data_IF_899330932872
#
_entry.id   IF_899330932872
#
_cell.length_a   1.000
_cell.length_b   1.000
_cell.length_c   1.000
_cell.angle_alpha   90.00
_cell.angle_beta   90.00
_cell.angle_gamma   90.00
#
_symmetry.space_group_name_H-M   'P 1'
#
loop_
_entity.id
_entity.type
_entity.pdbx_description
1 polymer ?
#
# COMPACT_ATOMS: atom_id res chain seq x y z
N UNK A 1 -32.64 -53.48 0.35
CA UNK A 1 -32.03 -52.54 -1.28
C UNK A 1 -32.13 -51.23 -1.44
N UNK A 2 -31.16 -50.85 -1.52
CA UNK A 2 -29.27 -51.05 -2.45
C UNK A 2 -28.49 -50.46 -1.72
N UNK A 3 -27.52 -50.81 -1.40
CA UNK A 3 -26.26 -50.32 -0.53
C UNK A 3 -25.54 -49.48 -1.76
N UNK A 4 -25.94 -48.67 -2.32
CA UNK A 4 -25.44 -47.99 -3.58
C UNK A 4 -25.05 -46.29 -3.04
N UNK A 5 -25.20 -45.75 -2.10
CA UNK A 5 -25.18 -44.36 -2.16
C UNK A 5 -23.84 -44.02 -1.25
N UNK A 6 -23.17 -44.93 -0.95
CA UNK A 6 -21.65 -44.91 -0.01
C UNK A 6 -20.20 -45.07 -0.87
N UNK A 7 -20.51 -44.76 -2.14
CA UNK A 7 -18.95 -44.69 -2.95
C UNK A 7 -18.90 -43.55 -3.93
N UNK A 8 -20.02 -42.38 -3.84
CA UNK A 8 -19.96 -41.74 -5.06
C UNK A 8 -19.49 -40.23 -4.25
N UNK A 9 -18.99 -40.29 -3.01
CA UNK A 9 -18.58 -39.23 -1.94
C UNK A 9 -16.81 -38.94 -1.90
N UNK A 10 -15.90 -39.61 -3.03
CA UNK A 10 -15.04 -39.38 -3.42
C UNK A 10 -14.06 -38.60 -4.29
N UNK A 11 -14.93 -37.95 -4.95
CA UNK A 11 -14.39 -36.91 -6.21
C UNK A 11 -15.27 -35.34 -6.18
N UNK A 12 -14.76 -34.42 -5.39
CA UNK A 12 -14.53 -33.29 -5.15
C UNK A 12 -14.50 -32.69 -4.24
N UNK A 13 -13.02 -32.76 -4.21
CA UNK A 13 -12.33 -31.61 -3.55
C UNK A 13 -12.16 -30.04 -4.04
N UNK A 14 -12.86 -29.69 -3.23
CA UNK A 14 -13.11 -28.12 -3.46
C UNK A 14 -11.52 -27.52 -3.05
N UNK A 15 -10.39 -27.39 -4.17
CA UNK A 15 -9.37 -26.41 -4.52
C UNK A 15 -9.33 -25.39 -3.50
N UNK A 16 -8.19 -25.87 -2.14
CA UNK A 16 -7.79 -25.01 -1.44
C UNK A 16 -6.91 -23.76 -1.84
N UNK A 17 -6.90 -23.63 -3.20
CA UNK A 17 -5.54 -22.46 -3.78
C UNK A 17 -5.88 -21.25 -3.02
N UNK A 18 -6.17 -20.77 -1.57
CA UNK A 18 -5.78 -19.91 -1.14
C UNK A 18 -5.61 -19.62 0.24
N UNK A 19 -4.95 -21.11 0.84
CA UNK A 19 -3.75 -21.81 1.99
C UNK A 19 -2.37 -21.84 1.29
N UNK A 20 -2.60 -22.79 0.34
CA UNK A 20 -1.37 -23.01 -0.90
C UNK A 20 -0.66 -21.80 -1.24
N UNK A 21 -1.36 -21.47 -1.78
CA UNK A 21 -0.44 -19.66 -2.23
C UNK A 21 0.19 -18.83 -1.19
N UNK A 22 -0.79 -18.79 -0.08
CA UNK A 22 0.12 -18.35 1.58
C UNK A 22 0.93 -18.95 1.81
N UNK A 23 1.19 -20.49 2.12
CA UNK A 23 2.13 -20.75 2.54
C UNK A 23 3.11 -20.68 1.82
N UNK A 24 3.15 -21.23 0.57
CA UNK A 24 3.82 -20.85 -0.84
C UNK A 24 4.81 -19.60 -0.97
N UNK A 25 3.76 -18.42 -0.62
CA UNK A 25 4.47 -17.39 -0.16
C UNK A 25 5.51 -17.03 1.10
N UNK A 26 4.79 -17.45 1.61
CA UNK A 26 5.66 -17.87 3.15
C UNK A 26 7.04 -18.76 2.73
N UNK A 27 6.85 -19.34 1.85
CA UNK A 27 8.00 -20.80 1.58
C UNK A 27 8.43 -20.16 1.14
N UNK A 28 8.52 -19.16 -0.44
CA UNK A 28 9.03 -18.65 -1.21
C UNK A 28 10.01 -17.48 -0.64
N UNK A 29 9.21 -16.66 0.41
CA UNK A 29 10.09 -15.71 1.09
C UNK A 29 11.29 -16.07 2.23
N UNK A 30 11.08 -16.84 2.89
CA UNK A 30 11.98 -17.90 3.52
C UNK A 30 13.05 -18.73 3.04
N UNK A 31 13.15 -19.06 1.44
CA UNK A 31 14.03 -19.20 0.37
C UNK A 31 14.77 -18.12 0.25
N UNK A 32 14.03 -17.42 -0.28
CA UNK A 32 14.63 -15.94 -0.48
C UNK A 32 15.56 -15.42 0.36
N UNK A 33 14.93 -15.57 1.67
CA UNK A 33 16.15 -15.02 2.47
C UNK A 33 17.18 -16.41 2.88
N UNK A 34 16.71 -17.45 3.16
CA UNK A 34 18.14 -18.24 3.26
C UNK A 34 19.00 -18.24 2.16
N UNK A 35 18.29 -18.10 1.01
CA UNK A 35 19.39 -17.93 -0.41
C UNK A 35 20.02 -17.11 -0.27
N UNK A 36 19.34 -15.87 0.39
CA UNK A 36 20.22 -14.56 0.90
C UNK A 36 21.48 -14.77 1.16
N UNK A 37 21.18 -15.25 2.53
CA UNK A 37 21.65 -15.59 3.98
C UNK A 37 22.72 -16.84 3.34
N UNK A 38 22.84 -17.49 2.69
CA UNK A 38 23.89 -18.09 1.67
C UNK A 38 25.23 -17.92 0.98
N UNK A 39 24.49 -16.85 0.03
CA UNK A 39 25.06 -15.92 -0.72
C UNK A 39 25.55 -15.25 0.09
N UNK A 40 25.12 -14.52 0.84
CA UNK A 40 26.20 -13.57 2.22
C UNK A 40 27.26 -14.30 2.52
N UNK A 41 27.21 -15.97 3.22
CA UNK A 41 27.87 -16.63 3.19
C UNK A 41 28.98 -17.21 2.32
N UNK A 42 28.71 -17.02 1.63
CA UNK A 42 29.28 -17.63 -0.14
C UNK A 42 30.42 -16.56 -0.31
N UNK A 43 30.00 -14.76 -0.25
CA UNK A 43 30.70 -13.95 -0.21
C UNK A 43 31.48 -13.68 0.30
N UNK A 44 31.02 -14.20 2.50
CA UNK A 44 31.94 -14.06 2.85
C UNK A 44 33.36 -15.08 2.89
N UNK A 45 33.06 -16.20 2.33
CA UNK A 45 33.58 -17.05 2.36
C UNK A 45 34.74 -16.70 0.98
N UNK A 46 34.09 -16.09 -0.25
CA UNK A 46 34.99 -15.68 -0.68
C UNK A 46 35.89 -14.51 -0.39
N UNK A 47 35.63 -13.71 -0.01
CA UNK A 47 36.44 -12.50 1.17
C UNK A 47 37.44 -12.87 1.76
N UNK A 48 37.16 -14.10 2.37
CA UNK A 48 38.06 -15.11 3.04
C UNK A 48 39.47 -15.88 2.36
N UNK A 49 38.50 -15.98 1.39
CA UNK A 49 39.43 -17.46 0.51
C UNK A 49 40.15 -16.57 -0.51
N UNK A 50 40.27 -14.85 -0.51
CA UNK A 50 41.33 -14.31 -1.18
C UNK A 50 41.74 -13.30 -0.95
N UNK A 51 41.76 -13.65 1.28
CA UNK A 51 42.72 -12.98 1.85
C UNK A 51 43.52 -14.42 1.81
N UNK A 52 44.08 -15.41 1.55
CA UNK A 52 44.79 -16.65 1.45
C UNK A 52 45.94 -15.88 1.14
N UNK A 53 46.91 -15.61 1.62
CA UNK A 53 48.60 -15.76 0.77
C UNK A 53 48.83 -17.15 0.18
N UNK A 54 48.87 -16.70 -1.47
CA UNK A 54 49.47 -17.42 -2.25
C UNK A 54 51.12 -17.79 -0.97
N UNK A 55 50.89 -19.10 -0.68
CA UNK A 55 52.26 -19.71 0.02
C UNK A 55 53.27 -20.29 -1.10
N UNK A 56 53.74 -18.97 -1.39
CA UNK A 56 55.59 -18.88 -2.44
C UNK A 56 56.11 -17.76 -1.47
N UNK A 57 57.14 -18.21 -1.01
CA UNK A 57 58.12 -16.87 -0.60
C UNK A 57 58.00 -17.07 1.06
N UNK A 58 57.69 -18.16 1.98
CA UNK A 58 58.12 -18.21 3.49
C UNK A 58 58.63 -19.57 3.54
N UNK A 59 59.89 -19.54 3.22
CA UNK A 59 60.60 -20.41 3.27
C UNK A 59 62.55 -20.50 3.76
N UNK A 60 62.19 -18.86 3.94
CA UNK A 60 63.86 -18.07 4.63
C UNK A 60 64.08 -18.09 5.43
N UNK A 61 62.72 -17.91 6.37
CA UNK A 61 62.75 -16.83 7.89
C UNK A 61 62.89 -18.05 9.00
N UNK A 62 62.12 -19.64 8.58
CA UNK A 62 62.54 -20.12 9.78
C UNK A 62 63.70 -21.29 10.17
N UNK A 63 64.58 -21.06 9.29
CA UNK A 63 65.71 -21.54 9.87
C UNK A 63 66.71 -20.92 10.46
N UNK A 64 66.47 -19.18 10.39
CA UNK A 64 67.54 -17.92 11.32
C UNK A 64 67.01 -18.20 13.31
N UNK A 65 66.03 -18.73 13.55
CA UNK A 65 65.65 -19.13 14.72
C UNK A 65 66.58 -20.23 15.75
N UNK A 66 66.84 -21.57 15.10
CA UNK A 66 67.22 -22.64 15.60
C UNK A 66 68.42 -22.86 16.18
N UNK A 67 69.26 -21.80 16.19
CA UNK A 67 70.70 -21.74 16.97
C UNK A 67 70.55 -20.59 18.09
N UNK A 68 69.99 -20.78 19.86
CA UNK A 68 70.04 -20.09 20.73
C UNK A 68 69.44 -20.42 21.64
N UNK A 69 70.46 -22.07 22.10
CA UNK A 69 69.20 -22.48 23.17
C UNK A 69 70.20 -22.35 24.55
N UNK A 70 69.17 -21.87 25.47
CA UNK A 70 69.84 -22.54 26.74
C UNK A 70 69.61 -20.70 27.48
N UNK A 71 69.57 -20.40 28.81
CA UNK A 71 68.84 -21.32 29.66
C UNK A 71 67.91 -20.64 30.84
N UNK A 72 66.85 -20.80 31.62
CA UNK A 72 66.60 -20.84 32.98
C UNK A 72 65.62 -19.75 33.92
N UNK A 73 64.33 -19.44 34.16
CA UNK A 73 64.21 -19.07 35.45
C UNK A 73 64.02 -18.11 35.99
N UNK A 74 63.20 -16.91 36.26
CA UNK A 74 62.87 -16.84 37.74
C UNK A 74 62.17 -16.04 38.04
N UNK A 75 60.89 -15.99 38.30
CA UNK A 75 59.77 -15.10 39.25
C UNK A 75 60.05 -13.71 39.31
N UNK A 76 58.80 -13.16 39.87
CA UNK A 76 57.88 -12.27 40.13
C UNK A 76 57.96 -10.81 39.96
N UNK A 77 57.49 -9.86 39.85
CA UNK A 77 56.53 -9.11 40.53
C UNK A 77 57.55 -7.73 40.91
N UNK A 78 56.50 -6.47 40.44
CA UNK A 78 56.01 -5.14 41.01
C UNK A 78 56.93 -3.92 40.67
N UNK A 79 56.05 -2.97 39.85
CA UNK A 79 55.92 -1.63 40.77
C UNK A 79 57.37 -0.73 41.03
N UNK A 80 57.15 0.51 39.60
CA UNK A 80 57.24 1.76 40.05
C UNK A 80 58.27 1.98 39.73
N UNK A 81 58.96 3.31 39.33
CA UNK A 81 59.05 4.48 38.97
C UNK A 81 60.53 4.65 38.02
N UNK A 82 59.88 5.76 37.51
CA UNK A 82 59.94 7.68 37.23
C UNK A 82 61.64 8.29 36.75
N UNK A 83 61.00 9.15 36.32
CA UNK A 83 62.41 10.04 35.80
C UNK A 83 63.30 9.79 34.57
N UNK A 84 62.74 10.68 33.80
CA UNK A 84 63.32 11.83 33.19
C UNK A 84 64.72 12.15 32.30
N UNK A 85 64.41 12.19 31.25
CA UNK A 85 64.93 13.39 30.57
C UNK A 85 66.29 13.53 30.42
N UNK A 86 66.94 13.61 29.21
CA UNK A 86 68.01 14.52 28.67
C UNK A 86 68.22 14.24 27.50
N UNK A 87 67.88 14.46 26.17
CA UNK A 87 68.47 15.96 25.74
C UNK A 87 69.97 15.68 25.67
N UNK A 88 70.51 15.80 24.24
CA UNK A 88 71.87 16.54 24.24
C UNK A 88 71.84 16.10 22.54
N UNK A 89 72.23 17.01 21.92
CA UNK A 89 72.57 17.16 20.18
C UNK A 89 74.21 16.49 20.74
N UNK A 90 74.71 15.79 19.75
CA UNK A 90 76.44 15.81 19.82
C UNK A 90 76.06 14.94 18.11
N UNK A 91 76.84 16.05 17.06
CA UNK A 91 78.25 17.07 17.28
C UNK A 91 79.14 15.67 16.47
N UNK A 92 79.39 16.14 15.10
CA UNK A 92 80.16 15.76 14.69
C UNK A 92 81.80 16.07 14.66
N UNK A 93 82.15 15.06 15.54
CA UNK A 93 83.94 15.30 16.08
C UNK A 93 84.82 14.62 15.19
N UNK A 94 84.97 15.26 13.97
CA UNK A 94 86.31 14.98 13.47
C UNK A 94 87.26 14.39 13.80
N UNK A 95 87.27 12.69 14.20
CA UNK A 95 88.75 12.45 14.50
C UNK A 95 89.74 12.25 13.29
N UNK A 96 90.47 13.43 13.44
CA UNK A 96 91.85 13.37 12.76
C UNK A 96 92.47 11.96 13.15
N UNK A 97 92.47 10.90 12.73
CA UNK A 97 93.61 10.40 13.06
C UNK A 97 94.79 10.06 11.75
N UNK A 98 95.73 10.88 12.74
CA UNK A 98 97.13 11.05 12.14
C UNK A 98 97.58 9.36 11.97
N UNK A 99 97.20 8.88 10.78
CA UNK A 99 97.65 7.11 10.02
C UNK A 99 99.33 7.71 9.68
N UNK A 100 100.15 7.92 9.56
CA UNK A 100 101.25 7.66 8.94
C UNK A 100 101.22 7.17 7.90
N UNK A 101 100.81 7.39 6.76
CA UNK A 101 101.31 6.57 5.25
C UNK A 101 102.45 6.18 5.32
N UNK A 102 102.77 4.51 5.60
CA UNK A 102 104.13 4.18 5.13
C UNK A 102 104.64 5.02 3.57
N UNK A 103 106.46 5.25 3.45
CA UNK A 103 106.45 5.90 2.58
C UNK A 103 107.07 4.50 1.48
N UNK A 104 106.11 4.73 0.44
CA UNK A 104 105.86 3.76 -0.47
C UNK A 104 105.97 4.64 -2.00
N UNK A 105 106.43 5.82 -2.18
CA UNK A 105 106.65 6.58 -2.84
C UNK A 105 107.86 6.74 -3.45
N UNK A 106 108.71 7.04 -3.16
CA UNK A 106 110.32 7.53 -3.04
C UNK A 106 111.19 6.52 -3.89
N UNK A 107 110.20 5.65 -4.69
CA UNK A 107 111.71 5.13 -5.52
C UNK A 107 110.56 5.24 -7.11
N UNK A 108 110.38 5.98 -7.39
CA UNK A 108 110.19 6.40 -8.99
C UNK A 108 110.26 7.02 -9.56
N UNK A 109 111.80 7.77 -9.58
CA UNK A 109 112.22 9.18 -9.52
C UNK A 109 112.96 8.30 -11.18
N UNK A 110 113.59 7.25 -11.02
CA UNK A 110 114.52 7.40 -12.44
C UNK A 110 114.09 6.13 -13.49
N UNK A 111 113.22 6.64 -14.72
CA UNK A 111 112.62 5.76 -15.62
C UNK A 111 112.33 6.79 -16.66
N UNK A 112 113.82 7.55 -17.48
CA UNK A 112 113.05 8.72 -18.98
C UNK A 112 112.30 7.57 -19.50
N UNK A 113 111.10 8.12 -20.89
CA UNK A 113 110.47 9.39 -21.04
C UNK A 113 109.63 9.43 -21.29
N UNK A 114 108.84 7.91 -22.00
CA UNK A 114 107.77 7.68 -23.02
C UNK A 114 106.66 6.63 -22.80
N UNK A 115 107.00 5.25 -22.15
CA UNK A 115 106.78 4.34 -21.97
C UNK A 115 105.50 4.37 -20.66
N UNK A 116 106.00 5.06 -19.60
CA UNK A 116 105.35 5.28 -18.50
C UNK A 116 104.42 6.09 -18.60
N UNK A 117 104.98 7.23 -19.33
CA UNK A 117 103.12 8.07 -20.18
C UNK A 117 102.31 7.87 -20.71
N UNK A 118 102.28 6.49 -21.45
CA UNK A 118 101.38 6.44 -22.31
C UNK A 118 100.52 5.36 -21.17
N UNK A 119 101.31 4.60 -20.58
CA UNK A 119 100.27 3.59 -19.74
C UNK A 119 99.63 4.83 -18.36
N UNK A 120 100.36 5.53 -17.95
CA UNK A 120 99.96 6.56 -16.60
C UNK A 120 98.56 6.69 -17.68
N UNK A 121 98.59 7.47 -19.09
CA UNK A 121 97.48 7.83 -19.76
C UNK A 121 96.57 7.00 -20.11
N UNK A 122 96.56 5.62 -20.06
CA UNK A 122 95.56 4.99 -20.18
C UNK A 122 94.75 4.51 -18.75
N UNK A 123 95.22 4.56 -17.68
CA UNK A 123 95.34 4.15 -16.28
C UNK A 123 94.04 5.16 -15.88
N UNK A 124 94.63 7.08 -16.34
CA UNK A 124 93.92 7.61 -16.19
C UNK A 124 92.27 7.56 -17.02
N UNK A 125 92.73 7.70 -18.27
CA UNK A 125 91.50 6.93 -19.10
C UNK A 125 90.53 6.21 -18.43
N UNK A 126 90.54 4.76 -17.72
CA UNK A 126 90.10 4.26 -16.85
C UNK A 126 89.73 4.12 -16.18
N UNK A 127 89.96 5.31 -15.21
CA UNK A 127 89.74 5.87 -14.23
C UNK A 127 88.52 6.70 -14.22
N UNK A 128 88.70 7.45 -15.19
CA UNK A 128 87.40 8.46 -15.59
C UNK A 128 86.54 7.91 -16.20
N UNK A 129 86.59 6.60 -16.80
CA UNK A 129 85.49 5.66 -17.44
C UNK A 129 84.84 5.09 -16.39
N UNK A 130 85.68 4.36 -15.36
CA UNK A 130 85.23 3.97 -14.03
C UNK A 130 84.23 4.62 -13.26
N UNK A 131 84.62 6.24 -13.11
CA UNK A 131 83.96 7.39 -11.92
C UNK A 131 82.64 7.33 -12.88
N UNK A 132 82.92 7.83 -13.87
CA UNK A 132 81.93 8.08 -14.74
C UNK A 132 80.77 7.12 -14.83
N UNK A 133 81.28 5.22 -14.74
CA UNK A 133 79.76 4.20 -14.35
C UNK A 133 79.79 4.37 -13.39
N UNK A 134 80.71 4.50 -11.93
CA UNK A 134 79.89 4.78 -10.56
C UNK A 134 79.27 6.06 -10.51
N UNK A 135 79.15 6.81 -11.29
CA UNK A 135 78.45 8.69 -11.11
C UNK A 135 76.65 7.70 -11.91
N UNK A 136 77.04 7.10 -12.86
CA UNK A 136 75.58 6.84 -13.48
C UNK A 136 74.66 5.67 -12.67
N UNK A 137 75.79 4.45 -11.88
CA UNK A 137 75.30 3.13 -10.96
C UNK A 137 74.57 4.58 -9.81
N UNK A 138 75.11 5.62 -8.69
CA UNK A 138 74.93 6.12 -8.07
C UNK A 138 73.32 6.86 -8.66
N UNK A 139 73.36 7.47 -9.56
CA UNK A 139 72.13 8.27 -10.35
C UNK A 139 71.17 7.22 -10.14
N UNK A 140 71.28 6.20 -10.61
CA UNK A 140 70.26 5.16 -11.05
C UNK A 140 69.70 4.39 -9.81
N UNK A 141 70.68 4.34 -8.31
CA UNK A 141 70.19 4.10 -7.30
C UNK A 141 69.16 5.11 -6.50
N UNK A 142 69.39 6.27 -6.76
CA UNK A 142 68.88 7.58 -6.14
C UNK A 142 67.51 7.45 -7.20
N UNK A 143 66.98 7.17 -7.89
CA UNK A 143 66.40 7.31 -8.96
C UNK A 143 65.61 5.61 -8.71
N UNK A 144 65.71 4.82 -8.57
CA UNK A 144 65.06 3.54 -7.80
C UNK A 144 64.79 3.51 -6.32
N UNK A 145 65.58 4.11 -5.43
CA UNK A 145 64.83 4.51 -4.39
C UNK A 145 64.24 6.01 -3.85
N UNK A 146 63.69 6.91 -5.28
CA UNK A 146 62.72 7.51 -4.92
C UNK A 146 61.91 6.55 -5.51
N UNK A 147 61.73 5.72 -7.09
CA UNK A 147 60.26 5.10 -7.23
C UNK A 147 60.06 4.18 -6.18
N UNK A 148 60.74 3.27 -4.98
CA UNK A 148 60.39 2.44 -3.51
C UNK A 148 59.69 3.32 -3.23
N UNK A 149 59.96 4.42 -2.75
CA UNK A 149 59.76 5.45 -1.80
C UNK A 149 57.89 5.81 -2.21
N UNK A 150 57.76 6.54 -3.63
CA UNK A 150 56.37 6.74 -4.35
C UNK A 150 55.23 5.09 -4.87
N UNK A 151 56.19 3.90 -4.88
CA UNK A 151 55.27 3.04 -4.48
C UNK A 151 55.15 2.61 -3.22
N UNK A 152 55.80 3.35 -2.19
CA UNK A 152 55.31 2.74 -0.76
C UNK A 152 54.30 3.25 -0.09
N UNK A 153 54.49 4.82 -0.62
CA UNK A 153 53.12 5.65 -0.52
C UNK A 153 51.47 5.77 -1.17
N UNK A 154 52.06 4.94 -2.05
CA UNK A 154 51.14 4.34 -3.08
C UNK A 154 50.02 3.64 -2.47
N UNK A 155 50.65 2.64 -1.56
CA UNK A 155 50.73 0.94 -1.12
C UNK A 155 49.67 1.60 -0.01
N UNK A 156 50.46 2.85 0.93
CA UNK A 156 49.41 3.06 2.14
C UNK A 156 48.62 4.55 1.76
N UNK A 157 48.21 4.47 1.01
CA UNK A 157 47.18 5.06 0.42
C UNK A 157 45.85 4.77 -0.18
N UNK A 158 46.50 3.19 -0.63
CA UNK A 158 45.24 2.46 -1.03
C UNK A 158 44.82 1.58 0.12
N UNK A 159 45.41 1.49 1.33
CA UNK A 159 45.64 0.93 2.16
C UNK A 159 44.16 1.76 3.02
N UNK A 160 44.77 2.73 3.45
CA UNK A 160 43.68 4.12 4.15
C UNK A 160 42.21 4.08 3.26
N UNK A 161 42.33 4.02 1.43
CA UNK A 161 41.46 4.30 0.84
C UNK A 161 40.26 2.62 1.11
N UNK A 162 40.52 1.66 1.36
CA UNK A 162 40.17 0.82 2.11
C UNK A 162 39.72 0.46 2.78
N UNK A 163 40.46 1.48 4.36
CA UNK A 163 39.87 1.09 6.05
C UNK A 163 38.81 1.77 5.56
N UNK A 164 38.91 3.14 4.94
CA UNK A 164 37.97 3.94 5.03
C UNK A 164 36.64 3.98 4.48
N UNK A 165 36.74 2.69 3.04
CA UNK A 165 35.62 1.78 2.63
C UNK A 165 34.87 1.28 3.38
N UNK A 166 35.77 0.43 4.18
CA UNK A 166 35.12 -0.67 4.97
C UNK A 166 34.64 0.18 6.53
N UNK A 167 35.29 1.27 7.06
CA UNK A 167 34.21 2.19 8.47
C UNK A 167 32.59 2.45 7.96
N UNK A 168 32.83 3.19 6.72
CA UNK A 168 31.87 3.51 5.75
C UNK A 168 30.82 2.76 5.82
N UNK A 169 30.59 0.88 5.18
CA UNK A 169 30.03 0.30 5.11
C UNK A 169 29.43 0.13 6.67
N UNK A 170 30.48 -0.59 7.38
CA UNK A 170 29.96 -0.42 8.98
C UNK A 170 29.57 0.47 9.80
N UNK A 171 29.58 1.80 9.22
CA UNK A 171 28.69 2.44 9.53
C UNK A 171 27.66 2.90 9.75
N UNK A 172 26.95 2.79 8.51
CA UNK A 172 25.89 2.39 7.38
C UNK A 172 24.96 1.49 8.05
N UNK A 173 25.63 -0.22 8.19
CA UNK A 173 25.33 -0.76 9.02
C UNK A 173 24.63 -0.84 10.07
N UNK A 174 25.50 -0.02 11.28
CA UNK A 174 25.23 0.24 12.26
C UNK A 174 24.05 1.39 12.38
N UNK A 175 24.12 2.30 11.80
CA UNK A 175 22.86 3.00 11.60
C UNK A 175 21.50 2.46 11.14
N UNK A 176 21.35 1.33 10.04
CA UNK A 176 20.34 1.13 9.66
C UNK A 176 19.67 -0.10 11.22
N UNK A 177 20.82 -0.79 11.72
CA UNK A 177 20.57 -1.38 13.04
C UNK A 177 20.01 -0.90 13.97
N UNK A 178 20.69 0.72 14.37
CA UNK A 178 20.32 1.39 15.10
C UNK A 178 18.47 1.78 15.08
N UNK A 179 18.09 1.94 13.40
CA UNK A 179 17.14 2.55 12.85
C UNK A 179 16.01 1.33 12.38
N UNK A 180 16.27 0.02 12.22
CA UNK A 180 15.23 -1.18 12.66
C UNK A 180 15.14 -1.01 14.31
N UNK A 181 15.99 -1.18 15.24
CA UNK A 181 15.88 -1.26 16.25
C UNK A 181 14.62 -0.60 17.29
N UNK A 182 14.89 1.06 16.74
CA UNK A 182 13.74 1.69 17.08
C UNK A 182 12.41 1.69 16.55
N UNK A 183 12.49 1.22 15.14
CA UNK A 183 11.26 1.01 14.68
C UNK A 183 10.33 -0.38 15.27
N UNK A 184 11.23 -1.09 15.41
CA UNK A 184 11.33 -2.30 16.52
C UNK A 184 10.60 -1.97 17.83
N UNK A 185 11.19 -0.95 18.32
CA UNK A 185 10.61 -0.59 19.85
C UNK A 185 9.55 0.25 20.26
N UNK A 186 9.32 0.97 18.68
CA UNK A 186 8.12 1.82 18.87
C UNK A 186 6.74 0.77 18.19
N UNK A 187 7.12 -0.27 17.43
CA UNK A 187 5.85 -1.06 16.67
C UNK A 187 5.21 -1.80 17.65
N UNK A 188 6.06 -2.05 19.47
CA UNK A 188 6.02 -2.99 20.43
C UNK A 188 5.32 -1.88 21.59
N UNK A 189 5.97 -0.89 21.11
CA UNK A 189 4.89 0.00 22.38
C UNK A 189 3.60 0.44 21.86
N UNK A 190 3.68 0.53 20.36
CA UNK A 190 1.93 0.73 20.00
C UNK A 190 1.15 -0.64 20.27
N UNK A 191 1.81 -2.11 20.15
CA UNK A 191 0.92 -2.67 20.71
C UNK A 191 0.55 -3.43 21.18
N UNK A 192 1.51 -2.87 23.07
CA UNK A 192 0.84 -2.53 24.18
C UNK A 192 0.16 -1.73 24.70
N UNK A 193 -0.02 -0.49 23.86
CA UNK A 193 -0.97 0.39 23.66
C UNK A 193 -2.43 0.14 23.29
N UNK A 194 -2.35 -0.16 22.60
CA UNK A 194 -3.25 -1.19 21.69
C UNK A 194 -4.08 -2.08 22.56
N UNK A 195 -2.97 -3.15 22.77
CA UNK A 195 -3.71 -4.34 24.11
C UNK A 195 -4.35 -3.58 25.37
N UNK A 196 -3.59 -2.65 25.52
CA UNK A 196 -4.19 -2.12 27.18
C UNK A 196 -5.72 -1.43 26.92
N UNK A 197 -5.59 -0.22 25.72
CA UNK A 197 -7.11 0.20 25.07
C UNK A 197 -8.10 -0.65 25.49
N UNK A 198 -7.71 -1.89 24.27
CA UNK A 198 -8.82 -3.05 24.32
C UNK A 198 -8.99 -3.49 25.49
N UNK A 199 -7.79 -4.05 26.88
CA UNK A 199 -8.63 -4.50 27.79
C UNK A 199 -9.23 -3.80 28.65
N UNK A 200 -9.22 -2.37 28.71
CA UNK A 200 -9.53 -0.98 29.34
C UNK A 200 -11.18 -1.35 28.67
N UNK A 201 -11.52 -1.09 27.68
CA UNK A 201 -12.69 -0.88 26.99
C UNK A 201 -13.39 -2.54 27.18
N UNK A 202 -12.34 -3.47 27.49
CA UNK A 202 -13.64 -5.07 27.60
C UNK A 202 -13.85 -4.99 28.80
N UNK A 203 -13.21 -4.43 29.72
CA UNK A 203 -13.14 -3.82 31.55
C UNK A 203 -14.56 -3.04 31.92
N UNK A 204 -14.54 -2.09 30.65
CA UNK A 204 -15.56 -0.91 30.86
C UNK A 204 -16.90 -1.69 30.18
N UNK A 205 -17.09 -2.53 29.41
CA UNK A 205 -17.77 -3.44 29.03
C UNK A 205 -18.73 -4.22 30.26
N UNK A 206 -18.01 -5.33 30.70
CA UNK A 206 -18.00 -6.01 31.61
C UNK A 206 -18.78 -5.45 33.03
N UNK A 207 -17.82 -3.73 33.37
CA UNK A 207 -18.86 -3.03 34.33
C UNK A 207 -20.13 -2.92 33.72
N UNK A 208 -20.52 -2.19 32.73
CA UNK A 208 -21.85 -1.45 32.17
C UNK A 208 -22.45 -2.97 32.53
N UNK A 209 -22.39 -4.46 31.80
CA UNK A 209 -23.15 -5.46 31.81
C UNK A 209 -23.57 -5.83 33.35
N UNK A 210 -22.36 -6.04 34.01
CA UNK A 210 -22.78 -5.79 36.08
C UNK A 210 -23.75 -5.13 36.49
N UNK A 211 -23.21 -3.74 36.22
CA UNK A 211 -24.70 -2.38 36.01
C UNK A 211 -26.20 -3.02 35.86
N UNK A 212 -26.15 -3.06 34.40
CA UNK A 212 -27.06 -3.68 33.68
C UNK A 212 -27.84 -4.95 34.56
N UNK A 213 -27.03 -5.94 35.64
CA UNK A 213 -27.34 -7.19 35.65
C UNK A 213 -27.96 -6.65 37.26
N UNK A 214 -27.26 -6.01 37.78
CA UNK A 214 -27.92 -5.52 39.25
C UNK A 214 -29.12 -4.60 39.25
N UNK A 215 -29.27 -3.96 38.18
CA UNK A 215 -30.14 -3.17 37.60
C UNK A 215 -31.33 -4.19 37.64
N UNK A 216 -31.23 -5.55 36.54
CA UNK A 216 -31.94 -6.57 36.78
C UNK A 216 -32.65 -7.19 37.52
N UNK A 217 -31.72 -7.45 38.56
CA UNK A 217 -31.67 -8.74 40.00
C UNK A 217 -32.52 -7.80 40.63
N UNK A 218 -33.06 -6.50 40.07
CA UNK A 218 -33.82 -5.31 41.68
C UNK A 218 -35.03 -5.45 40.77
N UNK A 219 -35.67 -6.59 39.68
CA UNK A 219 -36.38 -6.59 39.25
C UNK A 219 -37.28 -8.30 39.58
N UNK A 220 -38.25 -7.97 40.62
CA UNK A 220 -39.00 -8.93 40.75
C UNK A 220 -39.86 -9.47 39.49
N UNK A 221 -40.26 -10.62 39.24
CA UNK A 221 -41.05 -10.40 37.98
C UNK A 221 -42.32 -10.60 38.08
N UNK A 222 -42.65 -11.28 39.20
CA UNK A 222 -43.67 -11.13 40.01
C UNK A 222 -44.18 -9.21 40.17
N UNK A 223 -43.26 -9.04 40.52
CA UNK A 223 -43.65 -7.59 41.41
C UNK A 223 -43.93 -6.47 40.24
N UNK A 224 -43.86 -6.97 38.78
CA UNK A 224 -44.05 -6.10 37.50
C UNK A 224 -45.45 -6.27 37.00
N UNK A 225 -45.79 -7.32 37.22
CA UNK A 225 -47.00 -8.09 35.91
C UNK A 225 -47.90 -7.77 36.92
N UNK A 226 -48.44 -7.22 38.44
CA UNK A 226 -49.03 -7.14 39.24
C UNK A 226 -49.66 -5.48 38.80
N UNK A 227 -51.26 -5.61 38.66
CA UNK A 227 -51.94 -4.14 38.62
C UNK A 227 -51.65 -2.99 39.62
N UNK A 228 -51.51 -2.07 39.35
CA UNK A 228 -51.71 -0.99 40.38
C UNK A 228 -52.10 -1.03 41.75
N UNK A 229 -53.50 -1.07 41.03
CA UNK A 229 -54.83 -1.52 41.88
C UNK A 229 -55.04 -2.76 42.75
N UNK A 230 -54.27 -3.83 42.14
CA UNK A 230 -53.75 -4.89 43.20
C UNK A 230 -52.71 -4.56 44.17
N UNK A 231 -51.97 -3.70 43.87
CA UNK A 231 -50.77 -3.45 44.77
C UNK A 231 -51.68 -2.48 46.06
N UNK A 232 -52.34 -1.33 45.35
CA UNK A 232 -52.84 -0.84 46.17
C UNK A 232 -53.85 -1.52 47.28
N UNK A 233 -54.90 -2.55 47.06
CA UNK A 233 -55.43 -3.43 47.49
C UNK A 233 -54.66 -4.44 48.46
N UNK A 234 -53.22 -4.62 47.90
CA UNK A 234 -52.43 -5.45 48.99
C UNK A 234 -52.17 -4.39 50.09
N UNK A 235 -51.41 -3.41 49.83
CA UNK A 235 -51.38 -2.57 50.83
C UNK A 235 -52.76 -2.34 51.84
N UNK A 236 -53.56 -2.02 51.17
CA UNK A 236 -55.25 -1.91 52.00
C UNK A 236 -55.32 -2.75 52.82
N UNK A 237 -55.09 -4.15 52.60
CA UNK A 237 -55.19 -5.84 53.36
C UNK A 237 -54.28 -6.17 53.96
N UNK A 238 -52.63 -5.00 54.02
CA UNK A 238 -51.98 -5.33 54.66
C UNK A 238 -51.74 -5.79 56.36
N UNK A 239 -51.60 -6.93 57.13
CA UNK A 239 -51.72 -7.11 58.26
C UNK A 239 -50.27 -6.61 58.73
N UNK A 240 -49.38 -6.47 58.06
CA UNK A 240 -47.79 -6.18 59.01
C UNK A 240 -47.45 -4.78 58.04
N UNK A 241 -47.39 -3.85 59.08
CA UNK A 241 -46.14 -2.63 58.05
C UNK A 241 -44.95 -3.14 57.41
N UNK A 242 -44.33 -4.23 57.42
CA UNK A 242 -43.17 -4.68 56.87
C UNK A 242 -44.35 -4.79 55.62
N UNK A 243 -45.31 -5.80 55.05
CA UNK A 243 -46.16 -5.68 53.62
C UNK A 243 -46.24 -4.54 53.16
N UNK A 244 -47.17 -3.35 54.07
CA UNK A 244 -47.00 -2.02 53.37
C UNK A 244 -45.63 -1.69 52.82
N UNK A 245 -44.66 -1.83 53.41
CA UNK A 245 -43.64 -1.01 52.74
C UNK A 245 -42.86 -1.94 51.49
N UNK A 246 -43.32 -3.07 51.70
CA UNK A 246 -42.72 -4.12 50.63
C UNK A 246 -43.84 -3.40 49.54
N UNK A 247 -44.58 -3.09 49.64
CA UNK A 247 -45.80 -3.02 48.02
C UNK A 247 -45.56 -1.62 47.75
N UNK A 248 -45.30 -1.11 49.05
CA UNK A 248 -45.08 0.52 48.48
C UNK A 248 -43.68 0.77 48.04
N UNK A 249 -42.83 -0.11 47.92
CA UNK A 249 -41.59 -0.01 47.34
C UNK A 249 -41.61 -0.17 46.36
N UNK A 250 -42.24 -0.99 45.79
CA UNK A 250 -42.52 -1.44 44.44
C UNK A 250 -43.31 -0.63 43.49
N UNK A 251 -44.18 0.21 44.24
CA UNK A 251 -45.12 1.02 43.18
C UNK A 251 -43.75 2.62 43.43
N UNK A 252 -43.41 2.54 44.30
CA UNK A 252 -42.30 3.74 44.03
C UNK A 252 -41.72 3.46 43.24
N UNK A 253 -41.00 2.00 42.85
CA UNK A 253 -39.52 1.96 42.33
C UNK A 253 -40.58 1.57 40.49
N UNK A 254 -41.88 1.58 40.38
CA UNK A 254 -42.48 1.45 38.89
C UNK A 254 -42.63 3.10 38.76
N UNK A 255 -42.89 4.04 39.57
CA UNK A 255 -43.13 5.33 39.15
C UNK A 255 -41.89 6.01 38.97
N UNK A 256 -40.66 5.70 39.70
CA UNK A 256 -39.29 5.68 39.23
C UNK A 256 -38.72 5.24 37.63
N UNK A 257 -38.95 4.31 37.17
CA UNK A 257 -38.67 3.81 36.02
C UNK A 257 -39.39 4.36 35.18
N UNK A 258 -40.65 4.50 35.76
CA UNK A 258 -41.16 5.24 34.78
C UNK A 258 -40.89 6.25 34.08
N UNK A 259 -40.30 7.16 34.98
CA UNK A 259 -39.80 8.84 35.07
C UNK A 259 -38.43 8.95 34.40
N UNK A 260 -37.67 7.79 34.73
CA UNK A 260 -36.49 7.54 34.12
C UNK A 260 -36.48 7.56 32.64
N UNK A 261 -37.45 6.21 31.92
CA UNK A 261 -37.95 6.09 30.96
C UNK A 261 -38.35 6.97 29.95
N UNK A 262 -38.58 8.49 30.75
CA UNK A 262 -39.52 9.35 29.92
C UNK A 262 -38.37 10.08 30.20
N UNK A 263 -37.18 10.67 30.94
CA UNK A 263 -36.01 11.42 31.16
C UNK A 263 -34.86 10.32 29.63
N UNK A 264 -34.94 9.40 29.39
CA UNK A 264 -34.61 8.42 28.60
C UNK A 264 -35.25 9.09 26.83
N UNK A 265 -36.05 8.77 26.90
CA UNK A 265 -36.32 9.17 25.86
C UNK A 265 -36.73 10.35 25.29
N UNK A 266 -36.65 11.30 25.64
CA UNK A 266 -36.69 12.72 25.43
C UNK A 266 -34.76 13.14 25.57
N UNK A 267 -34.09 12.38 26.31
CA UNK A 267 -32.95 12.53 25.75
C UNK A 267 -32.37 12.08 24.28
N UNK A 268 -33.03 10.86 24.09
CA UNK A 268 -32.73 9.87 22.65
C UNK A 268 -33.33 10.97 21.62
N UNK A 269 -34.26 11.61 21.53
CA UNK A 269 -35.02 12.46 21.19
C UNK A 269 -34.53 13.85 20.81
N UNK A 270 -33.95 14.33 21.64
CA UNK A 270 -32.97 15.76 21.87
C UNK A 270 -31.71 15.30 20.75
N UNK A 271 -30.57 14.08 20.90
CA UNK A 271 -29.85 13.62 20.36
C UNK A 271 -30.46 12.89 19.02
N UNK A 272 -30.95 12.77 18.51
CA UNK A 272 -31.71 12.71 17.15
C UNK A 272 -32.14 13.89 16.69
N UNK A 273 -33.01 14.88 17.21
CA UNK A 273 -32.57 16.16 16.46
C UNK A 273 -31.38 16.85 16.51
N UNK A 274 -30.43 16.86 17.01
CA UNK A 274 -28.63 17.18 16.83
C UNK A 274 -28.29 16.47 15.92
N UNK A 275 -28.22 15.49 15.51
CA UNK A 275 -27.70 14.67 14.57
C UNK A 275 -28.75 15.52 13.17
N UNK A 276 -29.69 15.27 13.11
CA UNK A 276 -30.70 15.70 11.86
C UNK A 276 -30.19 17.17 11.31
N UNK A 277 -30.24 17.57 12.85
CA UNK A 277 -29.88 19.47 12.52
C UNK A 277 -28.15 19.33 11.96
N UNK A 278 -26.88 18.09 12.17
CA UNK A 278 -25.78 18.58 11.89
C UNK A 278 -25.47 18.19 10.19
N UNK A 279 -26.63 16.77 10.51
CA UNK A 279 -26.45 16.28 8.96
C UNK A 279 -26.91 16.57 7.90
N UNK A 280 -27.85 17.94 8.54
CA UNK A 280 -28.34 19.07 7.23
C UNK A 280 -27.43 19.94 7.59
N UNK A 281 -27.13 20.69 7.80
CA UNK A 281 -25.84 21.53 8.46
C UNK A 281 -24.39 21.26 7.10
N UNK A 282 -23.92 20.09 7.89
CA UNK A 282 -23.23 19.07 6.81
C UNK A 282 -23.53 19.20 4.82
N UNK A 283 -24.90 18.96 4.84
CA UNK A 283 -25.49 18.75 3.26
C UNK A 283 -25.59 20.63 2.92
N UNK A 284 -26.05 21.65 3.83
CA UNK A 284 -25.80 22.88 3.37
C UNK A 284 -24.17 23.60 2.81
N UNK A 285 -23.18 22.94 3.95
CA UNK A 285 -21.91 23.15 3.25
C UNK A 285 -21.94 22.67 2.34
N UNK A 286 -21.99 21.68 1.81
CA UNK A 286 -21.43 20.75 0.76
C UNK A 286 -21.84 21.23 -0.49
N UNK A 287 -23.24 21.87 -0.31
CA UNK A 287 -24.31 22.46 -1.70
C UNK A 287 -23.46 23.89 -1.60
N UNK A 288 -23.29 24.69 -0.53
CA UNK A 288 -22.28 26.00 -0.39
C UNK A 288 -21.07 25.72 -1.70
N UNK A 289 -20.21 24.66 -1.09
CA UNK A 289 -19.12 24.54 -1.68
C UNK A 289 -19.18 24.27 -3.40
N UNK A 290 -20.19 23.48 -3.53
CA UNK A 290 -20.55 22.62 -5.31
C UNK A 290 -21.06 24.14 -5.98
N UNK A 291 -21.46 24.93 -5.24
CA UNK A 291 -22.45 26.09 -5.91
C UNK A 291 -20.99 27.24 -6.20
N UNK A 292 -20.27 27.39 -5.25
CA UNK A 292 -19.04 28.17 -5.07
C UNK A 292 -18.28 27.56 -6.43
N UNK A 293 -17.80 25.92 -6.45
CA UNK A 293 -16.87 25.80 -7.46
C UNK A 293 -17.53 25.73 -9.11
N UNK A 294 -19.40 25.71 -8.63
CA UNK A 294 -20.01 26.06 -10.10
C UNK A 294 -19.85 27.43 -10.46
N UNK A 295 -20.18 28.41 -10.08
CA UNK A 295 -19.53 29.88 -10.01
C UNK A 295 -17.86 29.99 -10.86
N UNK A 296 -16.84 29.61 -9.84
CA UNK A 296 -15.73 29.95 -10.54
C UNK A 296 -15.61 28.93 -12.15
N UNK A 297 -16.12 27.97 -12.20
CA UNK A 297 -16.22 26.94 -13.22
C UNK A 297 -17.15 27.91 -14.40
N UNK A 298 -18.13 28.82 -13.83
CA UNK A 298 -18.61 29.66 -15.10
C UNK A 298 -17.43 30.80 -15.08
N UNK A 299 -16.80 31.42 -14.35
CA UNK A 299 -16.61 32.52 -14.32
C UNK A 299 -15.46 32.20 -14.99
N UNK A 300 -14.33 30.75 -15.10
CA UNK A 300 -13.56 30.69 -16.24
C UNK A 300 -13.86 30.18 -17.58
N UNK A 301 -15.09 29.84 -17.93
CA UNK A 301 -15.51 29.66 -18.87
C UNK A 301 -16.03 30.72 -19.77
N UNK A 302 -16.72 31.65 -18.71
CA UNK A 302 -16.99 33.03 -19.43
C UNK A 302 -15.41 34.02 -20.02
N UNK A 303 -14.75 33.57 -19.02
CA UNK A 303 -13.33 34.22 -19.72
C UNK A 303 -12.48 33.47 -21.02
N UNK A 304 -12.81 32.59 -21.25
CA UNK A 304 -12.38 31.29 -22.35
C UNK A 304 -13.54 32.01 -23.73
N UNK A 305 -12.97 33.06 -24.53
CA UNK A 305 -12.98 33.71 -25.48
C UNK A 305 -13.77 32.52 -26.91
N UNK A 306 -13.20 31.55 -26.41
CA UNK A 306 -13.53 30.27 -27.66
C UNK A 306 -14.18 29.64 -27.14
N UNK A 307 -14.83 29.39 -25.76
CA UNK A 307 -16.27 28.73 -25.55
C UNK A 307 -17.57 29.76 -25.83
N UNK A 308 -17.68 30.53 -25.59
CA UNK A 308 -18.88 31.86 -26.11
C UNK A 308 -19.20 31.73 -27.44
N UNK A 309 -18.35 31.38 -28.43
CA UNK A 309 -18.50 31.30 -29.64
C UNK A 309 -18.92 29.81 -30.12
N UNK A 310 -18.10 28.95 -29.56
CA UNK A 310 -19.16 27.56 -30.01
C UNK A 310 -20.09 27.35 -29.47
N UNK A 311 -20.70 27.69 -27.81
CA UNK A 311 -21.75 27.50 -27.25
C UNK A 311 -22.77 28.70 -27.97
N UNK A 312 -22.55 29.85 -28.46
CA UNK A 312 -23.30 30.88 -29.33
C UNK A 312 -23.96 30.13 -30.46
N UNK A 313 -22.68 29.47 -31.23
CA UNK A 313 -22.99 29.12 -32.89
C UNK A 313 -24.06 27.50 -32.67
N UNK A 314 -23.81 26.98 -31.37
CA UNK A 314 -25.15 25.76 -31.07
C UNK A 314 -26.23 26.54 -30.72
N UNK A 315 -26.45 27.75 -29.94
CA UNK A 315 -27.84 27.65 -30.04
C UNK A 315 -28.45 28.58 -30.82
N UNK A 316 -27.60 28.95 -31.81
CA UNK A 316 -28.17 29.90 -33.40
C UNK A 316 -28.88 28.31 -34.08
N UNK A 317 -27.56 27.38 -34.16
CA UNK A 317 -28.58 25.94 -34.64
C UNK A 317 -29.67 25.56 -34.09
N UNK A 318 -29.82 25.49 -33.00
CA UNK A 318 -31.07 24.44 -32.26
C UNK A 318 -32.04 25.67 -32.62
N UNK A 319 -32.00 27.03 -31.87
CA UNK A 319 -33.03 27.82 -32.35
C UNK A 319 -33.31 27.92 -34.19
N UNK A 320 -32.58 27.43 -35.17
CA UNK A 320 -32.80 27.69 -36.53
C UNK A 320 -33.84 26.59 -36.48
N UNK A 321 -33.59 25.32 -36.04
CA UNK A 321 -33.95 24.12 -36.13
C UNK A 321 -35.22 23.99 -35.44
N UNK A 322 -35.30 24.76 -34.29
CA UNK A 322 -37.00 25.12 -33.85
C UNK A 322 -38.03 25.95 -34.64
N UNK A 323 -37.48 26.75 -35.29
CA UNK A 323 -38.30 27.99 -36.16
C UNK A 323 -38.87 26.63 -37.10
N UNK A 324 -37.52 26.35 -37.93
CA UNK A 324 -37.95 25.01 -38.98
C UNK A 324 -39.09 24.20 -38.62
N UNK A 325 -38.82 23.65 -37.88
CA UNK A 325 -39.88 22.39 -37.12
C UNK A 325 -41.60 23.13 -36.98
N UNK A 326 -41.29 24.20 -36.36
CA UNK A 326 -42.71 25.07 -36.16
C UNK A 326 -43.12 25.58 -37.58
N UNK A 327 -42.43 25.96 -38.48
CA UNK A 327 -43.31 26.27 -39.64
C UNK A 327 -43.53 24.95 -40.47
N UNK A 328 -42.81 23.84 -40.39
CA UNK A 328 -43.45 22.57 -40.25
C UNK A 328 -44.66 21.97 -40.31
N UNK A 329 -44.36 22.41 -38.88
CA UNK A 329 -46.03 21.99 -37.99
C UNK A 329 -47.29 22.95 -38.34
N UNK A 330 -46.64 24.24 -38.73
CA UNK A 330 -47.93 25.11 -39.12
C UNK A 330 -48.37 24.96 -40.72
N UNK A 331 -47.30 24.62 -41.40
CA UNK A 331 -47.79 24.13 -42.56
C UNK A 331 -48.73 23.04 -42.97
N UNK A 332 -48.57 21.77 -42.28
CA UNK A 332 -49.00 20.36 -42.05
C UNK A 332 -50.45 20.88 -40.99
N UNK A 333 -50.26 21.65 -40.47
CA UNK A 333 -51.81 21.89 -39.96
C UNK A 333 -52.60 22.37 -40.92
N UNK A 334 -51.76 23.21 -41.75
CA UNK A 334 -52.86 24.22 -42.73
C UNK A 334 -52.86 23.00 -43.85
N UNK A 335 -52.34 22.21 -44.17
CA UNK A 335 -52.79 20.94 -44.96
C UNK A 335 -54.17 19.85 -44.85
N UNK A 336 -54.01 19.68 -42.88
CA UNK A 336 -54.89 19.24 -42.58
C UNK A 336 -56.16 19.57 -42.55
N UNK A 337 -56.49 20.68 -42.21
CA UNK A 337 -57.67 21.56 -42.09
C UNK A 337 -58.05 21.79 -43.26
N UNK A 338 -57.13 21.91 -44.77
CA UNK A 338 -57.92 21.88 -46.17
C UNK A 338 -58.29 20.35 -46.37
N UNK A 339 -57.80 19.43 -46.05
CA UNK A 339 -58.47 17.84 -45.98
C UNK A 339 -59.73 18.03 -45.51
N UNK A 340 -59.84 18.47 -44.59
CA UNK A 340 -61.00 18.27 -43.55
C UNK A 340 -62.37 18.77 -43.95
N UNK A 341 -61.74 20.01 -44.69
CA UNK A 341 -62.57 21.12 -45.46
C UNK A 341 -63.51 20.44 -46.92
N UNK A 342 -62.41 19.57 -47.60
CA UNK A 342 -62.77 18.48 -48.65
C UNK A 342 -63.18 17.37 -48.24
N UNK A 343 -63.28 16.63 -47.10
CA UNK A 343 -63.73 15.83 -46.31
C UNK A 343 -65.05 16.29 -46.14
N UNK A 344 -65.51 17.38 -45.67
CA UNK A 344 -66.86 18.09 -45.35
C UNK A 344 -67.78 18.47 -46.27
N UNK A 345 -66.58 19.12 -47.30
CA UNK A 345 -67.47 19.26 -48.80
C UNK A 345 -68.05 17.85 -49.66
N UNK A 346 -66.96 16.30 -49.43
CA UNK A 346 -67.58 15.61 -49.99
C UNK A 346 -68.70 15.17 -49.20
N UNK A 347 -68.88 14.80 -47.97
CA UNK A 347 -70.35 15.04 -47.28
C UNK A 347 -71.37 15.09 -47.10
N UNK A 348 -71.08 16.52 -47.20
CA UNK A 348 -72.46 17.54 -48.10
C UNK A 348 -73.04 16.47 -49.28
N UNK A 349 -71.52 16.70 -50.36
CA UNK A 349 -71.92 16.28 -51.78
C UNK A 349 -72.93 15.09 -51.49
N UNK A 350 -71.92 14.06 -50.66
CA UNK A 350 -72.33 12.51 -50.24
C UNK A 350 -73.90 12.27 -49.62
N UNK A 351 -74.50 13.39 -48.70
CA UNK A 351 -75.42 13.33 -48.23
C UNK A 351 -76.82 13.63 -49.01
N UNK A 352 -76.29 14.85 -50.12
CA UNK A 352 -77.38 14.72 -50.84
C UNK A 352 -77.36 14.03 -52.12
N UNK A 353 -76.56 13.99 -52.45
CA UNK A 353 -76.45 12.38 -53.03
C UNK A 353 -77.25 11.27 -53.02
N UNK A 354 -77.13 11.21 -51.47
CA UNK A 354 -77.47 9.63 -50.17
C UNK A 354 -79.56 10.19 -50.16
N UNK A 355 -79.80 11.36 -49.96
CA UNK A 355 -80.91 12.12 -50.26
C UNK A 355 -82.08 11.99 -51.65
N UNK A 356 -80.72 12.08 -52.53
CA UNK A 356 -81.61 12.50 -53.93
C UNK A 356 -81.78 10.60 -54.23
N UNK A 357 -80.33 9.69 -53.97
CA UNK A 357 -80.74 8.42 -54.19
C UNK A 357 -81.82 7.50 -53.02
N UNK A 358 -82.10 8.49 -52.14
CA UNK A 358 -83.07 7.59 -51.22
C UNK A 358 -85.10 7.93 -51.75
N UNK A 359 -84.35 9.20 -52.70
CA UNK A 359 -85.77 9.36 -53.33
C UNK A 359 -85.94 8.51 -54.35
N UNK A 360 -85.00 7.82 -54.85
CA UNK A 360 -84.95 6.46 -56.01
C UNK A 360 -84.45 5.34 -55.73
N UNK A 361 -83.87 5.28 -54.40
CA UNK A 361 -83.85 4.21 -54.26
C UNK A 361 -85.08 3.51 -52.99
N UNK A 362 -86.28 3.66 -53.17
CA UNK A 362 -87.41 2.28 -52.69
C UNK A 362 -86.63 1.53 -53.79
N UNK A 363 -86.39 1.45 -55.06
CA UNK A 363 -86.16 0.29 -55.71
C UNK A 363 -84.89 -0.65 -55.95
N UNK A 364 -84.00 -0.10 -55.35
CA UNK A 364 -82.77 -1.55 -55.53
C UNK A 364 -81.99 -1.63 -54.53
N UNK A 365 -82.35 -2.46 -53.26
CA UNK A 365 -81.94 -3.83 -52.94
C UNK A 365 -81.09 -4.82 -53.95
N UNK A 366 -80.00 -5.42 -53.59
CA UNK A 366 -78.66 -5.02 -52.20
C UNK A 366 -77.57 -5.65 -53.18
N UNK A 367 -76.54 -5.49 -54.00
CA UNK A 367 -75.34 -5.88 -54.45
C UNK A 367 -73.91 -4.86 -54.46
N UNK A 368 -73.69 -4.46 -52.91
CA UNK A 368 -72.54 -4.12 -53.07
C UNK A 368 -71.63 -4.50 -51.74
N UNK A 369 -72.74 -5.14 -51.00
CA UNK A 369 -71.69 -5.54 -49.40
C UNK A 369 -70.60 -6.58 -49.56
N UNK A 370 -70.17 -6.97 -50.14
CA UNK A 370 -69.05 -8.44 -50.42
C UNK A 370 -67.87 -8.20 -50.43
N UNK A 371 -67.17 -7.21 -50.90
CA UNK A 371 -65.89 -6.56 -51.41
C UNK A 371 -65.19 -5.97 -50.30
N UNK A 372 -65.07 -5.27 -49.29
CA UNK A 372 -64.27 -4.40 -48.54
C UNK A 372 -64.24 -4.98 -47.06
N UNK A 373 -64.83 -6.27 -46.30
CA UNK A 373 -64.48 -6.93 -45.05
C UNK A 373 -63.38 -7.85 -44.94
N UNK A 374 -62.56 -7.97 -46.28
CA UNK A 374 -61.74 -8.87 -46.20
C UNK A 374 -60.02 -7.99 -45.66
N UNK A 375 -59.45 -7.46 -46.77
CA UNK A 375 -58.21 -6.43 -46.19
C UNK A 375 -58.23 -5.81 -44.59
N UNK A 376 -59.31 -5.64 -43.94
CA UNK A 376 -59.10 -4.95 -43.15
C UNK A 376 -58.70 -5.66 -41.54
N UNK A 377 -59.35 -7.30 -42.15
CA UNK A 377 -59.11 -7.97 -41.18
C UNK A 377 -57.67 -8.61 -41.03
N UNK A 378 -56.54 -9.21 -42.02
CA UNK A 378 -55.52 -9.54 -42.12
C UNK A 378 -54.54 -8.08 -41.30
N UNK A 379 -55.07 -6.63 -41.49
CA UNK A 379 -53.88 -6.01 -40.67
C UNK A 379 -54.52 -5.48 -39.16
N UNK A 380 -55.50 -6.28 -38.90
CA UNK A 380 -55.55 -6.45 -37.30
C UNK A 380 -54.67 -7.83 -36.57
N UNK A 381 -54.81 -8.64 -37.53
CA UNK A 381 -54.26 -10.09 -37.05
C UNK A 381 -53.27 -10.32 -37.01
N UNK A 382 -52.31 -9.03 -37.65
CA UNK A 382 -50.95 -9.19 -37.57
C UNK A 382 -50.69 -8.12 -36.63
N UNK A 383 -51.37 -7.19 -36.28
CA UNK A 383 -50.95 -6.19 -34.86
C UNK A 383 -51.29 -6.89 -33.35
N UNK A 384 -52.17 -7.75 -33.20
CA UNK A 384 -52.39 -8.89 -32.72
C UNK A 384 -51.41 -9.63 -32.08
N UNK A 385 -50.71 -10.92 -33.32
CA UNK A 385 -50.06 -11.75 -33.67
C UNK A 385 -48.47 -10.78 -32.65
N UNK A 386 -48.07 -10.14 -33.57
CA UNK A 386 -46.78 -9.13 -32.82
C UNK A 386 -46.89 -8.74 -31.51
N UNK A 387 -48.36 -7.95 -31.04
CA UNK A 387 -48.47 -7.90 -29.73
C UNK A 387 -48.35 -8.52 -28.68
N UNK A 388 -49.12 -10.16 -28.78
CA UNK A 388 -48.69 -11.38 -28.21
C UNK A 388 -47.25 -12.19 -28.00
N UNK A 389 -46.60 -11.94 -29.18
CA UNK A 389 -45.21 -12.04 -29.15
C UNK A 389 -44.47 -11.41 -28.06
N UNK A 390 -45.01 -10.26 -28.05
CA UNK A 390 -43.95 -9.26 -27.23
C UNK A 390 -44.44 -9.31 -25.73
N UNK A 391 -45.37 -9.83 -25.63
CA UNK A 391 -46.03 -10.11 -24.11
C UNK A 391 -45.22 -11.68 -23.61
N UNK A 392 -45.29 -12.51 -24.54
CA UNK A 392 -44.41 -13.40 -24.39
C UNK A 392 -42.89 -13.54 -23.88
N UNK A 393 -42.37 -12.91 -24.80
CA UNK A 393 -40.85 -12.28 -24.74
C UNK A 393 -40.65 -10.86 -23.41
N UNK A 394 -41.83 -10.57 -23.12
CA UNK A 394 -41.80 -9.91 -21.84
C UNK A 394 -41.67 -11.20 -20.63
N UNK A 395 -42.71 -11.86 -20.43
CA UNK A 395 -42.82 -13.19 -19.70
C UNK A 395 -41.85 -14.04 -19.44
N UNK A 396 -41.34 -14.47 -20.47
CA UNK A 396 -39.94 -15.28 -20.44
C UNK A 396 -38.49 -14.50 -19.88
N UNK A 397 -38.51 -12.58 -19.99
CA UNK A 397 -37.38 -12.11 -19.29
C UNK A 397 -37.71 -11.64 -17.64
N UNK A 398 -38.80 -11.89 -17.78
CA UNK A 398 -39.67 -12.00 -16.18
C UNK A 398 -39.19 -13.29 -15.43
N UNK A 399 -39.23 -14.16 -16.33
CA UNK A 399 -39.07 -15.56 -15.36
C UNK A 399 -37.55 -15.85 -15.11
N UNK A 400 -36.85 -15.40 -16.30
CA UNK A 400 -35.36 -15.12 -16.30
C UNK A 400 -34.74 -14.40 -15.23
N UNK A 401 -35.24 -13.53 -14.85
CA UNK A 401 -34.71 -12.34 -13.47
C UNK A 401 -35.09 -12.78 -12.35
N UNK A 402 -36.48 -13.44 -12.54
CA UNK A 402 -36.39 -13.87 -11.25
C UNK A 402 -35.83 -15.12 -10.61
N UNK A 403 -35.26 -16.36 -11.74
CA UNK A 403 -34.00 -17.01 -11.74
C UNK A 403 -32.99 -16.70 -10.76
N UNK A 404 -32.54 -15.62 -11.33
CA UNK A 404 -31.30 -15.18 -11.61
C UNK A 404 -31.38 -14.12 -9.83
N UNK A 405 -32.67 -13.69 -9.15
CA UNK A 405 -32.79 -13.31 -8.37
C UNK A 405 -32.67 -14.43 -7.25
N UNK A 406 -33.28 -15.24 -7.33
CA UNK A 406 -33.18 -16.56 -6.20
C UNK A 406 -31.58 -17.35 -6.36
N UNK A 407 -31.06 -16.80 -7.16
CA UNK A 407 -29.70 -17.42 -7.35
C UNK A 407 -28.86 -16.68 -6.13
N UNK A 408 -28.72 -15.44 -6.49
CA UNK A 408 -28.81 -14.61 -6.05
C UNK A 408 -28.54 -14.49 -4.62
N UNK A 409 -29.79 -14.71 -4.48
CA UNK A 409 -30.50 -14.58 -2.70
C UNK A 409 -29.82 -16.16 -2.07
N UNK A 410 -29.53 -16.78 -2.69
CA UNK A 410 -28.91 -18.26 -2.48
C UNK A 410 -27.18 -18.15 -2.27
N UNK A 411 -26.83 -17.17 -2.88
CA UNK A 411 -25.34 -17.03 -3.01
C UNK A 411 -24.75 -15.95 -1.33
N UNK A 412 -25.75 -14.92 -1.27
CA UNK A 412 -26.43 -14.04 -0.46
C UNK A 412 -26.38 -14.65 1.00
N UNK A 413 -27.03 -15.76 1.17
CA UNK A 413 -27.40 -16.49 2.36
C UNK A 413 -25.91 -17.34 2.53
N UNK A 414 -25.69 -17.88 1.69
CA UNK A 414 -24.35 -18.52 1.92
C UNK A 414 -23.08 -17.80 2.45
N UNK A 415 -22.93 -16.69 1.79
CA UNK A 415 -22.28 -16.12 2.22
C UNK A 415 -22.39 -15.54 3.44
N UNK A 416 -23.62 -14.93 4.19
CA UNK A 416 -24.09 -14.96 5.80
C UNK A 416 -23.50 -15.74 6.64
N UNK A 417 -24.08 -17.59 5.97
CA UNK A 417 -23.76 -18.44 6.72
C UNK A 417 -21.89 -18.68 7.17
N UNK A 418 -21.25 -18.45 6.08
CA UNK A 418 -19.99 -18.24 6.09
C UNK A 418 -19.14 -17.42 7.04
N UNK A 419 -19.89 -15.90 6.64
CA UNK A 419 -19.52 -15.18 7.91
C UNK A 419 -19.94 -15.54 9.37
N UNK A 420 -21.03 -16.08 9.86
CA UNK A 420 -21.41 -16.45 10.76
C UNK A 420 -20.20 -17.73 11.06
N UNK A 421 -19.90 -18.20 10.61
CA UNK A 421 -19.32 -19.62 11.10
C UNK A 421 -17.57 -18.55 10.96
N UNK A 422 -17.26 -18.09 10.49
CA UNK A 422 -15.70 -17.90 10.36
C UNK A 422 -15.99 -16.25 11.53
N UNK A 423 -16.79 -15.55 12.48
CA UNK A 423 -17.21 -14.74 13.40
C UNK A 423 -17.28 -16.15 14.34
N UNK A 424 -17.52 -17.04 14.61
CA UNK A 424 -18.03 -17.99 15.30
C UNK A 424 -16.75 -18.56 16.09
N UNK A 425 -15.28 -18.83 15.07
CA UNK A 425 -14.48 -19.37 15.35
C UNK A 425 -13.18 -18.40 15.50
N UNK A 426 -13.28 -17.22 15.51
CA UNK A 426 -12.59 -15.85 15.87
C UNK A 426 -13.20 -15.80 18.03
N UNK A 427 -14.16 -16.22 17.54
CA UNK A 427 -14.84 -15.98 19.50
C UNK A 427 -14.44 -17.49 20.28
N UNK A 428 -13.85 -18.49 19.70
CA UNK A 428 -13.44 -19.39 20.34
C UNK A 428 -11.88 -19.67 20.51
#
# INVERSE_FOLDING_TARGET
MSSETFKQKLDSVPDQTSSEEQMENWSKETRILDQKKEDLYAELQFYKNSQKPTEFFIQAESEARKHSDLRVTSKRGGVVADCNSRSEESSTVERKDNRMLPEFISSWNDAEDLGGKTETAFLLKELDTLRAKNKKLQDKLAEKDKELKTMKLDLELQDRATEAKIAERIAALVEEVYSAQRERDEAVMARLRLANEERDEAFLRVQRLEESLKELENINPEENDMTLQELLNRINNADTGIDILKNGAIILNRIHRTKERKKKIIAEEMNAVIEQRDAALSQCKRLEQELHHLKEQNQTSANNTRHMTAENNQERALKAELIALQQGKEAALQQCKKLEEEIQTLRVYYSLYQSLSEGMSLKNQPNCAFSTSEGGLQGREDVVTLTYGQVEELAAQLQQTRSEQKDTELKLQKALEASQEANEKVQK
#
